data_IF_451797269813
#
_entry.id   IF_451797269813
#
_cell.length_a   1.000
_cell.length_b   1.000
_cell.length_c   1.000
_cell.angle_alpha   90.00
_cell.angle_beta   90.00
_cell.angle_gamma   90.00
#
_symmetry.space_group_name_H-M   'P 1'
#
loop_
_entity.id
_entity.type
_entity.pdbx_description
1 polymer ?
#
# COMPACT_ATOMS: atom_id res chain seq x y z
N UNK A 1 16.44 -29.88 -3.87
CA UNK A 1 15.68 -29.10 -3.83
C UNK A 1 14.68 -28.93 -2.49
N UNK A 2 14.76 -27.22 -2.37
CA UNK A 2 14.42 -26.88 -1.15
C UNK A 2 12.78 -26.34 -1.10
N UNK A 3 12.63 -27.35 -0.67
CA UNK A 3 10.65 -27.89 -0.12
C UNK A 3 10.11 -26.16 0.18
N UNK A 4 9.52 -25.65 -0.73
CA UNK A 4 8.70 -24.01 -0.57
C UNK A 4 7.54 -24.71 0.87
N UNK A 5 7.77 -24.00 2.07
CA UNK A 5 6.32 -24.46 2.71
C UNK A 5 5.35 -24.17 2.49
N UNK A 6 4.48 -24.69 2.53
CA UNK A 6 2.93 -24.71 2.06
C UNK A 6 2.40 -23.45 2.33
N UNK A 7 3.05 -22.46 3.14
CA UNK A 7 2.64 -20.97 3.79
C UNK A 7 2.97 -20.11 2.39
N UNK A 8 4.30 -20.65 2.09
CA UNK A 8 4.54 -19.83 0.85
C UNK A 8 4.12 -20.09 -0.88
N UNK A 9 3.69 -21.34 -0.85
CA UNK A 9 2.88 -21.78 -1.80
C UNK A 9 1.56 -21.15 -1.76
N UNK A 10 0.74 -21.24 -0.37
CA UNK A 10 -0.26 -20.00 -1.04
C UNK A 10 -0.63 -19.33 -0.65
N UNK A 11 0.65 -18.06 -0.31
CA UNK A 11 1.02 -16.49 -0.81
C UNK A 11 1.14 -16.63 -2.04
N UNK A 12 1.93 -17.35 -2.89
CA UNK A 12 2.22 -17.60 -4.56
C UNK A 12 0.38 -17.46 -4.91
N UNK A 13 -0.11 -18.54 -4.70
CA UNK A 13 -1.15 -18.97 -5.34
C UNK A 13 -2.99 -17.90 -4.93
N UNK A 14 -2.67 -17.28 -3.65
CA UNK A 14 -3.70 -16.23 -3.29
C UNK A 14 -3.34 -14.97 -4.06
N UNK A 15 -1.84 -14.40 -3.89
CA UNK A 15 -1.16 -13.63 -4.95
C UNK A 15 -1.27 -13.43 -6.83
N UNK A 16 -1.45 -15.12 -7.10
CA UNK A 16 -2.03 -15.32 -8.72
C UNK A 16 -3.20 -14.68 -9.00
N UNK A 17 -4.04 -15.46 -7.69
CA UNK A 17 -5.61 -15.01 -8.17
C UNK A 17 -5.61 -13.38 -7.98
N UNK A 18 -5.45 -12.84 -6.98
CA UNK A 18 -5.67 -11.28 -6.45
C UNK A 18 -4.59 -10.38 -7.87
N UNK A 19 -3.73 -11.09 -8.43
CA UNK A 19 -2.79 -10.41 -9.43
C UNK A 19 -3.57 -10.15 -10.93
N UNK A 20 -4.79 -10.80 -11.25
CA UNK A 20 -5.45 -10.82 -12.75
C UNK A 20 -6.23 -9.82 -12.34
N UNK A 21 -6.75 -9.28 -11.58
CA UNK A 21 -7.28 -7.70 -11.20
C UNK A 21 -6.60 -6.39 -11.16
N UNK A 22 -5.37 -6.87 -11.36
CA UNK A 22 -4.56 -5.61 -11.17
C UNK A 22 -3.49 -5.14 -12.52
N UNK A 23 -5.23 -4.79 -13.52
CA UNK A 23 -4.69 -3.88 -14.56
C UNK A 23 -3.68 -2.58 -14.25
N UNK A 24 -2.28 -2.52 -14.46
CA UNK A 24 -1.91 -1.20 -14.62
C UNK A 24 -2.92 0.11 -14.02
N UNK A 25 -2.47 0.99 -12.81
CA UNK A 25 -2.89 2.04 -12.45
C UNK A 25 -2.32 2.81 -13.64
N UNK A 26 -3.38 3.46 -14.77
CA UNK A 26 -2.55 4.10 -15.91
C UNK A 26 -3.46 5.39 -15.47
N UNK A 27 -2.60 6.31 -14.85
CA UNK A 27 -2.66 7.71 -14.38
C UNK A 27 -2.78 8.48 -15.88
N UNK A 28 -3.99 9.15 -16.64
CA UNK A 28 -3.83 10.04 -17.54
C UNK A 28 -2.95 11.35 -16.93
N UNK A 29 -2.40 11.80 -17.61
CA UNK A 29 -1.37 12.64 -17.58
C UNK A 29 -1.79 14.13 -17.07
N UNK A 30 -3.28 14.32 -16.91
CA UNK A 30 -4.42 15.42 -16.51
C UNK A 30 -4.68 14.92 -15.17
N UNK A 31 -4.56 14.10 -14.47
CA UNK A 31 -4.79 13.43 -13.51
C UNK A 31 -3.41 13.98 -12.43
N UNK A 32 -2.56 13.89 -12.95
CA UNK A 32 -1.13 14.44 -12.10
C UNK A 32 -1.93 15.44 -11.30
N UNK A 33 -1.29 15.50 -10.00
CA UNK A 33 -1.43 16.37 -9.53
C UNK A 33 -0.21 17.47 -9.36
N UNK A 34 -1.00 19.25 -9.32
CA UNK A 34 -0.06 20.05 -9.92
C UNK A 34 1.10 20.51 -8.10
N UNK A 35 1.29 21.02 -8.06
CA UNK A 35 2.62 21.82 -6.87
C UNK A 35 1.60 21.93 -5.43
N UNK A 36 0.81 22.58 -6.00
CA UNK A 36 -0.14 23.55 -5.10
C UNK A 36 -1.15 22.13 -4.12
N UNK A 37 -1.65 21.29 -4.75
CA UNK A 37 -2.33 19.96 -4.17
C UNK A 37 -1.10 18.78 -3.70
N UNK A 38 0.03 18.81 -3.91
CA UNK A 38 1.20 18.12 -3.62
C UNK A 38 1.44 18.56 -2.00
N UNK A 39 1.51 19.88 -2.37
CA UNK A 39 1.92 20.45 -0.94
C UNK A 39 1.06 20.47 0.33
N UNK A 40 -0.32 20.36 -0.36
CA UNK A 40 -1.40 19.94 0.78
C UNK A 40 -1.72 18.83 1.24
N UNK A 41 -1.37 17.94 0.09
CA UNK A 41 -1.66 16.56 1.31
C UNK A 41 0.11 16.37 1.44
N UNK A 42 1.32 17.05 1.69
CA UNK A 42 2.53 16.80 2.54
C UNK A 42 2.13 17.20 3.98
N UNK A 43 1.06 18.63 4.10
CA UNK A 43 1.01 19.34 5.51
C UNK A 43 0.12 18.49 6.33
N UNK A 44 -0.79 17.24 5.37
CA UNK A 44 -1.22 16.18 6.19
C UNK A 44 -0.80 15.44 6.63
N UNK A 45 0.11 14.95 5.88
CA UNK A 45 1.11 13.77 6.48
C UNK A 45 2.34 13.95 7.63
N UNK A 46 2.58 15.50 7.04
CA UNK A 46 3.44 15.67 8.28
C UNK A 46 3.03 15.28 9.94
N UNK A 47 1.34 15.86 9.59
CA UNK A 47 0.78 15.50 11.29
C UNK A 47 0.24 14.33 11.69
N UNK A 48 0.85 13.43 11.06
CA UNK A 48 1.02 11.77 11.30
C UNK A 48 1.64 11.61 12.10
N UNK A 49 1.22 11.36 13.55
CA UNK A 49 2.30 11.15 15.01
C UNK A 49 2.23 9.68 14.88
N UNK A 50 3.19 9.17 14.25
CA UNK A 50 4.04 7.64 13.77
C UNK A 50 5.19 7.62 14.80
N UNK A 51 4.78 6.57 15.70
CA UNK A 51 6.37 6.49 16.36
C UNK A 51 6.69 4.98 15.97
N UNK A 52 7.38 4.50 14.85
CA UNK A 52 8.25 3.41 15.04
C UNK A 52 8.73 2.52 16.02
N UNK A 53 7.80 1.81 16.08
CA UNK A 53 7.69 1.51 17.54
C UNK A 53 8.23 -0.33 17.28
N UNK A 54 7.48 -0.90 15.60
CA UNK A 54 7.75 -2.40 15.80
C UNK A 54 8.89 -2.40 14.62
N UNK A 55 9.86 -3.46 15.13
CA UNK A 55 10.98 -3.97 14.52
C UNK A 55 10.66 -3.72 12.64
N UNK A 56 11.14 -3.02 11.88
CA UNK A 56 11.59 -3.63 10.64
C UNK A 56 11.26 -4.32 9.47
N UNK A 57 9.99 -4.49 9.00
CA UNK A 57 9.21 -5.65 8.35
C UNK A 57 7.70 -5.06 7.90
N UNK A 58 7.43 -6.21 7.05
CA UNK A 58 5.78 -6.45 6.17
C UNK A 58 5.45 -5.45 6.79
N UNK A 59 4.98 -5.03 8.46
CA UNK A 59 3.66 -4.75 8.84
C UNK A 59 3.81 -3.25 8.87
N UNK A 60 5.05 -2.41 9.11
CA UNK A 60 5.58 -0.97 9.36
C UNK A 60 4.59 -0.49 8.35
N UNK A 61 4.98 -0.53 7.19
CA UNK A 61 4.12 -0.03 6.10
C UNK A 61 2.51 -0.31 5.73
N UNK A 62 2.23 -1.66 6.08
CA UNK A 62 0.75 -1.55 5.84
C UNK A 62 0.59 -0.69 7.00
N UNK A 63 0.35 -1.06 8.67
CA UNK A 63 -0.12 -0.44 9.91
C UNK A 63 -0.01 1.34 9.58
N UNK A 64 1.07 2.01 8.66
CA UNK A 64 1.23 3.18 8.69
C UNK A 64 -0.13 3.76 7.35
N UNK A 65 0.26 2.66 6.31
CA UNK A 65 -0.88 2.60 5.16
C UNK A 65 -2.47 2.94 6.09
N UNK A 66 -2.61 2.33 6.93
CA UNK A 66 -3.90 1.84 7.29
C UNK A 66 -4.25 3.52 8.06
N UNK A 67 -3.12 3.64 9.07
CA UNK A 67 -3.62 5.26 9.49
C UNK A 67 -3.72 6.11 8.23
N UNK A 68 -3.14 6.23 7.59
CA UNK A 68 -3.27 7.51 6.43
C UNK A 68 -4.48 7.26 5.76
N UNK A 69 -4.98 5.74 5.65
CA UNK A 69 -6.19 5.34 4.61
C UNK A 69 -7.31 6.76 6.07
N UNK A 70 -7.19 5.91 6.76
CA UNK A 70 -8.45 6.77 7.74
C UNK A 70 -8.26 8.58 7.80
N UNK A 71 -7.09 8.98 7.96
CA UNK A 71 -6.73 10.22 7.67
C UNK A 71 -7.05 10.99 6.15
N UNK A 72 -6.53 10.28 5.17
CA UNK A 72 -6.71 10.83 4.16
C UNK A 72 -8.53 11.01 4.08
N UNK A 73 -8.75 10.29 4.39
CA UNK A 73 -10.65 9.58 4.02
C UNK A 73 -11.21 10.19 4.78
N UNK A 74 -10.91 10.71 5.94
CA UNK A 74 -11.67 12.06 6.85
C UNK A 74 -11.12 13.35 6.15
N UNK A 75 -10.47 13.69 5.40
CA UNK A 75 -10.29 14.62 4.65
C UNK A 75 -10.53 14.41 3.13
N UNK A 76 -11.83 14.14 2.71
CA UNK A 76 -12.48 13.86 1.94
C UNK A 76 -11.28 12.90 0.47
N UNK A 77 -10.44 12.30 0.38
CA UNK A 77 -9.92 11.59 -0.31
C UNK A 77 -10.71 10.23 -0.42
N UNK A 78 -10.79 9.83 -1.62
CA UNK A 78 -10.86 8.30 -2.14
C UNK A 78 -9.74 7.67 -2.11
N UNK A 79 -9.54 6.87 -0.93
CA UNK A 79 -8.63 6.38 -0.80
C UNK A 79 -8.42 4.82 -1.13
N UNK A 80 -7.27 3.89 -1.73
CA UNK A 80 -7.13 2.60 -1.66
C UNK A 80 -5.71 2.09 -0.92
N UNK A 81 -5.59 0.96 -0.49
CA UNK A 81 -4.47 0.62 -0.09
C UNK A 81 -4.16 -0.19 -1.26
N UNK A 82 -2.80 -0.65 -1.55
CA UNK A 82 -1.80 -0.55 -2.22
C UNK A 82 -0.70 -1.76 -1.78
N UNK A 83 -0.75 -3.08 -1.80
CA UNK A 83 -0.01 -4.06 -1.66
C UNK A 83 0.96 -4.87 -2.76
N UNK A 84 1.87 -4.83 -2.73
CA UNK A 84 2.65 -4.81 -3.50
C UNK A 84 4.28 -5.89 -3.15
N UNK A 85 4.36 -6.71 -4.16
CA UNK A 85 5.59 -7.98 -3.70
C UNK A 85 6.53 -8.19 -5.41
N UNK A 86 7.70 -7.79 -4.23
CA UNK A 86 8.58 -8.51 -5.26
C UNK A 86 9.34 -9.65 -5.61
N UNK A 87 9.55 -10.81 -6.61
CA UNK A 87 9.64 -11.96 -6.42
C UNK A 87 11.33 -12.67 -6.52
N UNK A 88 12.57 -11.18 -6.19
CA UNK A 88 14.04 -11.31 -6.26
C UNK A 88 14.55 -11.57 -4.78
N UNK A 89 15.12 -12.57 -4.92
CA UNK A 89 15.89 -13.23 -3.72
C UNK A 89 15.37 -12.67 -2.03
N UNK A 90 15.55 -11.20 -2.24
CA UNK A 90 14.81 -10.56 -0.68
C UNK A 90 13.30 -10.27 -1.19
N UNK A 91 12.86 -10.99 -0.63
CA UNK A 91 11.24 -11.19 -0.93
C UNK A 91 10.62 -9.53 0.38
N UNK A 92 10.97 -8.84 -0.54
CA UNK A 92 10.65 -7.34 -0.13
C UNK A 92 8.94 -6.83 -0.99
N UNK A 93 7.94 -7.27 -0.14
CA UNK A 93 6.71 -6.61 0.04
C UNK A 93 6.57 -5.62 0.33
N UNK A 94 5.50 -4.21 0.10
CA UNK A 94 5.65 -3.22 0.61
C UNK A 94 3.93 -2.53 0.07
N UNK A 95 3.65 -1.65 1.32
CA UNK A 95 2.45 -1.19 1.48
C UNK A 95 2.31 -0.09 1.18
N UNK A 96 1.29 1.03 0.13
CA UNK A 96 1.03 2.08 -0.18
C UNK A 96 -0.19 2.11 -0.32
N UNK A 97 -0.21 3.78 -0.05
CA UNK A 97 -1.81 4.42 -0.41
C UNK A 97 -1.92 4.66 -2.03
N UNK A 98 -3.14 4.93 -2.83
CA UNK A 98 -3.41 5.55 -3.83
C UNK A 98 -4.25 6.26 -3.30
N UNK A 99 -4.97 7.51 -3.33
CA UNK A 99 -5.54 8.88 -2.86
C UNK A 99 -6.22 9.56 -3.73
N UNK A 100 -7.34 9.34 -4.37
CA UNK A 100 -7.88 10.55 -5.31
C UNK A 100 -8.77 11.36 -4.44
N UNK A 101 -8.76 12.99 -5.00
CA UNK A 101 -8.96 14.12 -4.67
C UNK A 101 -9.55 14.67 -5.80
N UNK A 102 -10.55 15.53 -6.21
CA UNK A 102 -10.50 15.95 -7.70
C UNK A 102 -10.16 15.74 -8.80
N UNK A 103 -10.36 14.23 -9.03
CA UNK A 103 -9.63 13.72 -10.13
C UNK A 103 -8.17 13.69 -9.98
N UNK A 104 -8.04 14.22 -9.23
CA UNK A 104 -6.10 13.94 -8.87
C UNK A 104 -5.75 12.98 -8.50
N UNK A 105 -4.97 11.55 -8.35
CA UNK A 105 -4.50 10.67 -8.46
C UNK A 105 -3.46 10.95 -7.57
N UNK A 106 -2.83 10.42 -6.35
CA UNK A 106 -1.59 10.85 -5.48
C UNK A 106 -1.22 9.39 -4.93
N UNK A 107 -0.21 8.87 -5.36
CA UNK A 107 0.76 7.94 -4.31
C UNK A 107 1.27 8.02 -3.52
N UNK A 108 0.73 7.95 -2.53
CA UNK A 108 1.08 8.41 -0.94
C UNK A 108 2.28 7.28 -0.80
N UNK A 109 3.58 7.27 -0.17
CA UNK A 109 4.59 6.64 0.03
C UNK A 109 4.25 6.55 1.84
N UNK A 110 3.93 5.85 2.69
CA UNK A 110 3.31 6.05 4.07
C UNK A 110 5.08 5.88 4.76
N UNK A 111 5.99 5.45 4.59
CA UNK A 111 7.12 5.19 5.99
C UNK A 111 7.71 6.47 5.38
N UNK A 112 7.87 7.30 4.97
CA UNK A 112 8.84 7.90 3.74
C UNK A 112 7.71 9.53 4.15
N UNK A 113 6.44 9.32 4.17
CA UNK A 113 5.57 10.47 4.55
C UNK A 113 5.15 11.48 3.13
N UNK A 114 5.34 11.22 1.84
CA UNK A 114 5.66 11.79 0.71
C UNK A 114 4.48 11.18 -0.58
N UNK A 115 4.66 11.98 -1.48
CA UNK A 115 4.43 11.93 -2.88
C UNK A 115 5.32 10.97 -3.45
N UNK A 116 5.06 9.90 -3.99
CA UNK A 116 6.21 8.96 -4.81
C UNK A 116 5.86 9.33 -6.28
N UNK A 117 6.56 8.85 -6.93
CA UNK A 117 5.79 9.08 -8.34
C UNK A 117 5.82 7.31 -8.91
N UNK A 118 4.92 7.35 -9.39
CA UNK A 118 4.24 6.10 -9.50
C UNK A 118 4.66 4.75 -10.61
N UNK A 119 5.69 5.22 -11.13
CA UNK A 119 6.88 4.43 -11.61
C UNK A 119 7.67 3.63 -10.42
N UNK A 120 8.03 4.32 -9.62
CA UNK A 120 8.77 3.79 -8.32
C UNK A 120 8.13 2.36 -7.98
N UNK A 121 6.53 2.39 -8.40
CA UNK A 121 5.90 0.92 -7.99
C UNK A 121 5.63 -0.37 -8.86
N UNK A 122 6.41 0.09 -10.40
CA UNK A 122 6.23 -0.69 -11.36
C UNK A 122 7.39 -1.90 -11.37
N UNK A 123 8.15 -1.39 -10.36
CA UNK A 123 9.26 -3.07 -9.75
C UNK A 123 8.07 -3.99 -8.92
N UNK A 124 7.28 -4.08 -8.51
CA UNK A 124 6.74 -4.61 -7.85
C UNK A 124 5.57 -5.53 -8.70
N UNK A 125 6.01 -6.93 -8.56
CA UNK A 125 5.35 -7.78 -9.87
C UNK A 125 4.41 -8.14 -9.31
N UNK A 126 3.93 -8.73 -8.26
CA UNK A 126 2.34 -8.60 -7.63
C UNK A 126 1.86 -7.18 -7.44
N UNK A 127 0.99 -7.22 -7.36
CA UNK A 127 0.08 -5.45 -6.88
C UNK A 127 -1.65 -6.16 -6.65
N UNK A 128 -1.84 -5.76 -5.64
CA UNK A 128 -2.85 -5.87 -4.86
C UNK A 128 -3.99 -4.61 -4.50
N UNK A 129 -4.98 -4.35 -5.02
CA UNK A 129 -5.50 -3.14 -4.17
C UNK A 129 -6.94 -3.63 -3.26
N UNK A 130 -6.93 -3.32 -2.51
CA UNK A 130 -7.90 -3.19 -1.52
C UNK A 130 -8.40 -1.56 -1.28
N UNK A 131 -9.94 -1.93 -1.25
CA UNK A 131 -10.70 -0.46 -1.25
C UNK A 131 -11.06 -0.20 0.18
N UNK A 132 -10.64 -1.18 0.55
CA UNK A 132 -11.27 -0.84 2.47
C UNK A 132 -10.12 -1.36 3.40
N UNK A 133 -9.84 -1.24 4.68
CA UNK A 133 -8.70 -1.89 5.43
C UNK A 133 -9.57 -3.05 6.15
N UNK A 134 -10.77 -3.57 5.80
CA UNK A 134 -11.45 -4.50 6.36
C UNK A 134 -11.13 -5.61 5.40
N UNK A 135 -10.71 -5.35 4.17
CA UNK A 135 -10.31 -6.50 3.11
C UNK A 135 -8.89 -6.69 3.59
N UNK A 136 -7.87 -5.39 3.87
CA UNK A 136 -6.35 -5.77 4.06
C UNK A 136 -6.16 -6.56 5.20
N UNK A 137 -7.14 -6.13 6.72
CA UNK A 137 -7.07 -6.83 7.71
C UNK A 137 -7.46 -8.66 7.39
N UNK A 138 -8.85 -8.81 6.76
CA UNK A 138 -8.96 -10.16 6.47
C UNK A 138 -7.90 -11.14 5.62
N UNK A 139 -7.04 -10.37 5.23
CA UNK A 139 -5.66 -10.65 4.02
C UNK A 139 -5.40 -11.40 4.96
N UNK A 140 -4.19 -10.30 6.00
CA UNK A 140 -3.28 -10.56 6.61
C UNK A 140 -3.82 -11.49 7.90
N UNK A 141 -5.11 -11.26 8.41
CA UNK A 141 -5.39 -12.89 9.31
C UNK A 141 -5.52 -13.95 8.52
N UNK A 142 -5.89 -14.15 7.66
CA UNK A 142 -5.38 -15.54 6.59
C UNK A 142 -4.16 -16.08 6.59
N UNK A 143 -3.36 -15.25 6.38
CA UNK A 143 -1.65 -15.61 6.25
C UNK A 143 -1.17 -15.47 8.16
N UNK A 144 -2.15 -15.77 9.26
CA UNK A 144 -1.60 -15.65 10.19
C UNK A 144 -0.62 -14.74 10.71
N UNK A 145 -0.92 -13.17 10.18
CA UNK A 145 0.09 -11.90 10.59
C UNK A 145 -1.34 -11.37 11.15
N UNK A 146 -2.30 -11.28 11.96
CA UNK A 146 -2.77 -10.81 12.85
C UNK A 146 -3.01 -10.25 13.83
N UNK A 147 -1.94 -11.05 14.85
CA UNK A 147 -0.71 -9.89 15.92
C UNK A 147 0.12 -9.03 15.61
N UNK A 148 0.45 -8.66 13.93
CA UNK A 148 1.59 -7.85 13.84
C UNK A 148 0.25 -6.77 12.88
N UNK A 149 -0.71 -6.79 12.95
CA UNK A 149 -1.70 -5.61 12.44
C UNK A 149 -2.07 -5.03 13.58
N UNK A 150 -1.92 -3.87 14.18
CA UNK A 150 -1.85 -3.00 15.18
C UNK A 150 -2.99 -1.68 14.90
N UNK A 151 -3.85 -2.25 14.04
CA UNK A 151 -4.59 -0.61 13.41
C UNK A 151 -6.34 -1.34 13.82
#
# INVERSE_FOLDING_TARGET
>A
MKKFSLRKTVLLFIGLFFVTNCASLKVKKENIPDKKAVLELIKILDKVDYKRKTKLGFFDCSNQSALLYDLLTQKGYKCKIMVGAKFVIDDESHAWIVAEKDKKVFFVEPTLKRIANPHYYEKFIIRVQFETLKEVRELFSTFGFSDEWEY
#
